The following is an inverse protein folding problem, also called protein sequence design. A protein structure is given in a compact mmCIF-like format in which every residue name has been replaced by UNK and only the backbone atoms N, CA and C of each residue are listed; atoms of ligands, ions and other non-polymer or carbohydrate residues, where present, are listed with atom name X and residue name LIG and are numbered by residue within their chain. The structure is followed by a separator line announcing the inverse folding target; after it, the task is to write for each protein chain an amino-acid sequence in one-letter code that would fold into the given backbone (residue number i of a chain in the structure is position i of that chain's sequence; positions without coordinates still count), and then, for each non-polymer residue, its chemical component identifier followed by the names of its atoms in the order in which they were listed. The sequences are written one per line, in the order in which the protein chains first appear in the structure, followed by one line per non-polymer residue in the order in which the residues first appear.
data_IF_721385177151
#
_entry.id   IF_721385177151
#
_cell.length_a   1.000
_cell.length_b   1.000
_cell.length_c   1.000
_cell.angle_alpha   90.00
_cell.angle_beta   90.00
_cell.angle_gamma   90.00
#
_symmetry.space_group_name_H-M   'P 1'
#
loop_
_entity.id
_entity.type
_entity.pdbx_description
1 polymer ?
#
# COMPACT_ATOMS: atom_id res chain seq x y z
N UNK A 1 18.96 21.67 -41.49
CA UNK A 1 19.16 20.83 -40.76
C UNK A 1 18.63 20.09 -39.17
N UNK A 2 17.46 19.81 -38.82
CA UNK A 2 17.35 19.39 -37.39
C UNK A 2 18.45 18.83 -36.20
N UNK A 3 18.85 19.52 -35.14
CA UNK A 3 18.84 18.67 -33.85
C UNK A 3 17.78 19.61 -33.08
N UNK A 4 17.21 18.71 -32.62
CA UNK A 4 15.74 19.20 -31.21
C UNK A 4 16.27 18.16 -29.94
N UNK A 5 16.12 18.85 -28.76
CA UNK A 5 15.93 18.07 -27.62
C UNK A 5 16.36 19.29 -26.86
N UNK A 6 15.71 20.37 -25.93
CA UNK A 6 14.94 20.30 -24.92
C UNK A 6 14.60 19.81 -23.37
N UNK A 7 15.06 20.57 -22.92
CA UNK A 7 15.12 20.19 -21.13
C UNK A 7 14.22 18.47 -20.78
N UNK A 8 14.68 17.71 -20.06
CA UNK A 8 14.15 16.65 -19.66
C UNK A 8 14.09 17.18 -18.16
N UNK A 9 12.82 18.01 -17.66
CA UNK A 9 12.89 18.51 -16.39
C UNK A 9 12.46 16.44 -15.79
N UNK A 10 13.52 16.00 -14.56
CA UNK A 10 13.33 14.86 -14.21
C UNK A 10 12.02 15.48 -13.03
N UNK A 11 10.98 15.50 -13.42
CA UNK A 11 9.82 15.16 -12.44
C UNK A 11 9.86 14.39 -11.12
N UNK A 12 10.14 14.70 -10.42
CA UNK A 12 10.44 14.24 -8.99
C UNK A 12 8.80 13.36 -8.71
N UNK A 13 8.93 11.94 -8.49
CA UNK A 13 7.79 11.46 -7.94
C UNK A 13 8.32 11.60 -6.23
N UNK A 14 8.36 12.96 -6.03
CA UNK A 14 8.76 13.30 -4.45
C UNK A 14 6.87 12.39 -3.84
N UNK A 15 7.90 11.17 -2.83
CA UNK A 15 6.67 10.28 -2.07
C UNK A 15 6.09 11.53 -1.38
N UNK A 16 4.54 10.91 -1.12
CA UNK A 16 3.74 12.10 -0.71
C UNK A 16 4.48 12.02 0.71
N UNK A 17 4.82 13.83 1.12
CA UNK A 17 5.16 14.24 2.02
C UNK A 17 4.36 13.21 3.43
N UNK A 18 5.11 12.33 4.18
CA UNK A 18 4.83 11.20 5.44
C UNK A 18 3.88 12.28 6.34
N UNK A 19 2.05 11.95 5.67
CA UNK A 19 1.31 12.37 6.29
C UNK A 19 1.29 11.55 7.68
N UNK A 20 1.03 12.54 8.80
CA UNK A 20 1.31 12.27 10.26
C UNK A 20 1.22 10.79 10.55
N UNK A 21 2.36 10.50 10.97
CA UNK A 21 2.60 8.50 11.28
C UNK A 21 1.53 8.08 11.79
N UNK A 22 0.34 8.59 12.40
CA UNK A 22 -0.92 8.49 13.21
C UNK A 22 -1.63 7.80 11.59
N UNK A 23 -2.23 6.27 11.83
CA UNK A 23 -2.83 5.72 10.85
C UNK A 23 -4.61 6.17 11.22
N UNK A 24 -5.54 6.60 10.21
CA UNK A 24 -6.50 6.29 10.48
C UNK A 24 -7.02 5.59 10.73
N UNK A 25 -8.91 5.39 11.40
CA UNK A 25 -9.42 4.19 11.76
C UNK A 25 -9.50 3.16 10.42
N UNK A 26 -9.75 3.68 9.24
CA UNK A 26 -10.15 3.24 7.75
C UNK A 26 -8.74 1.74 7.84
N UNK A 27 -7.22 2.59 7.76
CA UNK A 27 -6.07 1.87 7.52
C UNK A 27 -5.82 0.89 8.39
N UNK A 28 -5.86 1.23 10.38
CA UNK A 28 -6.04 0.00 11.29
C UNK A 28 -6.84 -0.82 10.89
N UNK A 29 -8.44 -0.77 10.64
CA UNK A 29 -9.28 -2.14 10.42
C UNK A 29 -8.43 -2.60 9.06
N UNK A 30 -7.99 -1.80 8.20
CA UNK A 30 -7.64 -2.56 6.87
C UNK A 30 -6.15 -3.77 7.53
N UNK A 31 -5.05 -3.16 8.21
CA UNK A 31 -4.18 -3.69 8.72
C UNK A 31 -4.12 -4.75 9.76
N UNK A 32 -5.39 -4.05 10.53
CA UNK A 32 -5.92 -5.83 11.41
C UNK A 32 -6.28 -7.11 10.65
N UNK A 33 -7.34 -6.66 9.57
CA UNK A 33 -7.06 -7.95 8.75
C UNK A 33 -6.03 -9.42 8.55
N UNK A 34 -5.06 -8.46 8.18
CA UNK A 34 -3.38 -9.63 8.19
C UNK A 34 -3.46 -10.22 9.40
N UNK A 35 -3.96 -9.39 10.47
CA UNK A 35 -2.77 -10.33 12.10
C UNK A 35 -2.96 -11.08 12.14
N UNK A 36 -4.16 -12.06 11.98
CA UNK A 36 -4.21 -13.44 11.99
C UNK A 36 -4.37 -14.15 10.97
N UNK A 37 -3.85 -13.83 9.25
CA UNK A 37 -3.62 -14.34 8.48
C UNK A 37 -2.38 -14.95 8.08
N UNK A 38 -2.30 -15.92 7.58
CA UNK A 38 -0.64 -16.90 7.41
C UNK A 38 -0.06 -16.00 6.44
N UNK A 39 1.05 -15.49 6.64
CA UNK A 39 2.15 -14.67 5.81
C UNK A 39 1.77 -13.15 5.96
N UNK A 40 0.52 -13.00 6.84
CA UNK A 40 -0.32 -11.37 6.73
C UNK A 40 -1.07 -10.89 5.90
N UNK A 41 -1.41 -11.88 4.75
CA UNK A 41 -2.36 -12.02 3.93
C UNK A 41 -3.05 -10.37 4.22
N UNK A 42 -3.38 -9.21 3.25
CA UNK A 42 -4.54 -8.36 3.26
C UNK A 42 -5.31 -8.30 2.30
N UNK A 43 -6.64 -8.78 3.26
CA UNK A 43 -7.39 -9.12 1.95
C UNK A 43 -8.20 -7.73 1.22
N UNK A 44 -9.13 -7.67 0.10
CA UNK A 44 -9.38 -6.45 -1.00
C UNK A 44 -10.61 -6.29 -0.82
N UNK A 45 -11.39 -6.49 -0.16
CA UNK A 45 -12.47 -6.40 0.67
C UNK A 45 -12.29 -6.68 2.30
N UNK A 46 -13.16 -5.60 2.94
CA UNK A 46 -13.35 -5.63 4.37
C UNK A 46 -13.85 -6.79 4.78
N UNK A 47 -14.26 -6.86 6.41
CA UNK A 47 -15.07 -7.62 6.63
C UNK A 47 -16.70 -8.01 6.52
N UNK A 48 -16.88 -6.79 6.17
CA UNK A 48 -18.35 -6.60 5.23
C UNK A 48 -18.98 -6.86 3.98
N UNK A 49 -17.94 -7.34 3.21
CA UNK A 49 -17.58 -7.76 1.77
C UNK A 49 -17.36 -6.92 1.04
N UNK A 50 -17.50 -4.98 1.76
CA UNK A 50 -17.26 -4.22 0.54
C UNK A 50 -15.64 -3.67 0.21
N UNK A 51 -15.38 -3.07 -1.09
CA UNK A 51 -14.05 -3.38 -1.52
C UNK A 51 -12.91 -2.21 -0.98
N UNK A 52 -11.65 -2.33 -0.18
CA UNK A 52 -11.40 -2.03 0.13
C UNK A 52 -10.69 -0.71 -0.20
N UNK A 53 -11.19 1.03 -0.11
CA UNK A 53 -9.95 2.19 -1.20
C UNK A 53 -9.19 1.62 -1.60
N UNK A 54 -8.37 1.90 -2.79
CA UNK A 54 -7.31 1.90 -3.41
C UNK A 54 -6.36 3.22 -2.90
N UNK A 55 -7.08 4.16 -2.34
CA UNK A 55 -6.14 5.17 -1.72
C UNK A 55 -5.59 4.81 0.06
N UNK A 56 -6.39 3.59 0.30
CA UNK A 56 -6.31 3.50 1.77
C UNK A 56 -5.01 2.36 1.92
N UNK A 57 -5.26 1.42 0.51
CA UNK A 57 -3.97 0.44 0.12
C UNK A 57 -2.58 1.21 -0.53
N UNK A 58 -2.64 1.93 -0.83
CA UNK A 58 -1.47 2.90 -1.45
C UNK A 58 -1.00 3.56 -0.32
N UNK A 59 -1.43 4.40 0.37
CA UNK A 59 -1.12 5.12 1.68
C UNK A 59 -0.39 4.39 2.63
N UNK A 60 -0.98 2.93 3.01
CA UNK A 60 -0.22 2.30 3.42
C UNK A 60 0.89 1.09 3.44
N UNK A 61 0.89 1.46 2.28
CA UNK A 61 2.25 0.88 1.37
C UNK A 61 3.05 1.84 1.21
N UNK A 62 2.74 3.19 1.21
CA UNK A 62 3.94 4.47 1.20
C UNK A 62 4.37 4.45 2.36
N UNK A 63 3.63 4.27 3.47
CA UNK A 63 3.79 4.17 4.86
C UNK A 63 4.97 3.24 5.39
N UNK A 64 4.95 1.83 4.69
CA UNK A 64 5.82 1.09 4.85
C UNK A 64 4.80 -0.15 6.32
N UNK A 65 3.56 0.09 6.03
CA UNK A 65 2.87 -0.81 7.11
C UNK A 65 2.18 -1.89 6.25
N UNK A 66 1.87 -1.84 4.81
CA UNK A 66 1.42 -3.02 4.22
C UNK A 66 2.86 -2.54 2.83
N UNK A 67 2.89 -3.99 2.16
CA UNK A 67 3.67 -4.18 1.09
C UNK A 67 2.86 -5.12 0.31
N UNK A 68 3.14 -4.69 -1.28
CA UNK A 68 3.14 -5.76 -2.05
C UNK A 68 3.57 -7.20 -2.23
N UNK A 69 2.31 -8.11 -2.41
CA UNK A 69 2.65 -9.09 -2.40
C UNK A 69 3.28 -10.07 -3.59
N UNK A 70 4.47 -10.22 -3.85
CA UNK A 70 5.86 -10.64 -5.38
C UNK A 70 4.19 -11.06 -6.26
N UNK A 71 4.56 -10.76 -7.20
CA UNK A 71 3.82 -10.85 -9.07
C UNK A 71 3.13 -12.35 -9.02
N UNK A 72 2.09 -12.45 -9.27
CA UNK A 72 1.72 -14.04 -10.08
C UNK A 72 2.14 -13.56 -11.09
N UNK A 73 3.37 -13.95 -12.08
CA UNK A 73 3.25 -14.11 -13.23
C UNK A 73 2.08 -14.48 -14.39
N UNK A 74 1.31 -14.99 -13.88
CA UNK A 74 0.19 -15.38 -14.79
C UNK A 74 -0.72 -13.71 -14.71
N UNK A 75 -1.01 -13.14 -13.17
CA UNK A 75 -2.11 -11.32 -13.03
C UNK A 75 -1.09 -11.21 -12.82
N UNK A 76 -0.20 -10.28 -13.61
CA UNK A 76 0.31 -8.92 -12.49
C UNK A 76 -0.49 -7.49 -11.95
N UNK A 77 -1.92 -7.36 -12.45
CA UNK A 77 -2.55 -6.81 -11.63
C UNK A 77 -3.26 -7.07 -10.82
N UNK A 78 -3.51 -8.37 -9.99
CA UNK A 78 -3.53 -8.90 -8.63
C UNK A 78 -2.37 -8.21 -7.40
N UNK A 79 -3.02 -6.80 -7.08
CA UNK A 79 -2.40 -6.04 -6.22
C UNK A 79 -3.13 -6.70 -5.32
N UNK A 80 -2.35 -7.90 -4.34
CA UNK A 80 -2.32 -8.06 -2.79
C UNK A 80 -1.13 -7.86 -2.09
N UNK A 81 -2.01 -7.78 -1.32
CA UNK A 81 -0.60 -6.59 -0.02
C UNK A 81 -0.14 -8.01 1.15
N UNK A 82 0.42 -7.86 1.26
CA UNK A 82 0.54 -8.18 3.50
C UNK A 82 1.47 -7.62 4.23
N UNK A 83 1.10 -7.27 5.08
CA UNK A 83 0.88 -6.97 6.25
C UNK A 83 2.58 -6.73 6.71
N UNK A 84 3.22 -5.58 7.06
CA UNK A 84 4.34 -5.91 7.17
C UNK A 84 4.87 -5.70 9.03
N UNK A 85 6.01 -6.08 9.79
CA UNK A 85 6.45 -5.55 10.65
C UNK A 85 6.15 -4.08 11.42
N UNK A 86 6.47 -2.92 10.74
CA UNK A 86 6.10 -1.69 10.81
C UNK A 86 4.12 -2.07 10.79
N UNK A 87 3.40 -2.00 10.48
CA UNK A 87 1.83 -2.00 10.27
C UNK A 87 1.67 -3.02 11.41
N UNK A 88 2.33 -4.05 11.79
CA UNK A 88 1.70 -4.75 13.25
C UNK A 88 1.95 -4.15 14.29
N UNK A 89 2.88 -3.37 14.79
CA UNK A 89 3.28 -2.34 15.69
C UNK A 89 2.28 -1.45 16.02
N UNK A 90 1.65 -0.90 15.13
CA UNK A 90 0.28 0.09 14.88
C UNK A 90 -1.05 -0.90 15.78
N UNK A 91 -1.12 -1.69 15.64
CA UNK A 91 -2.21 -3.28 15.98
C UNK A 91 -1.80 -2.86 18.14
N UNK A 92 -2.89 -2.61 18.15
CA UNK A 92 -2.48 -2.31 19.87
C UNK A 92 -2.57 -4.27 20.09
N UNK A 93 -1.58 -4.55 21.26
CA UNK A 93 -2.30 -6.30 21.75
C UNK A 93 -3.64 -6.33 22.38
#
# INVERSE_FOLDING_TARGET
MNSRLVETADAREEAPEAASRRPTPAQLAWLECGRNQPGGKLPLFDGQGQRVARQTIRACIAHGWAEPWVANPIKPDWEVCRLTQAGRALLKP
#
